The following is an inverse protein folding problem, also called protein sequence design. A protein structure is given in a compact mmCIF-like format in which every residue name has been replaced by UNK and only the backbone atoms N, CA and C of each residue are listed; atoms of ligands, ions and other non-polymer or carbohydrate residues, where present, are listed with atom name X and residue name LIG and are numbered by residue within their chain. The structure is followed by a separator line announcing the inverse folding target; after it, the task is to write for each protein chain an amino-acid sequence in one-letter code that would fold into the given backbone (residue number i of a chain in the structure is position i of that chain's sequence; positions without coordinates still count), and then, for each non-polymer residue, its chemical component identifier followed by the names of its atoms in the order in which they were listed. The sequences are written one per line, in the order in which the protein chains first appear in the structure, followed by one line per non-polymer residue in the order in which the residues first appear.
data_IF_287922159258
#
_entry.id   IF_287922159258
#
_cell.length_a   1.000
_cell.length_b   1.000
_cell.length_c   1.000
_cell.angle_alpha   90.00
_cell.angle_beta   90.00
_cell.angle_gamma   90.00
#
_symmetry.space_group_name_H-M   'P 1'
#
loop_
_entity.id
_entity.type
_entity.pdbx_description
1 polymer ?
#
# COMPACT_ATOMS: atom_id res chain seq x y z
N UNK A 1 5.84 -0.62 19.90
CA UNK A 1 5.62 -1.78 19.33
C UNK A 1 6.98 -2.01 18.16
N UNK A 2 7.43 -1.03 17.73
CA UNK A 2 8.34 -0.63 16.69
C UNK A 2 9.57 -0.85 16.76
N UNK A 3 10.13 -1.75 17.97
CA UNK A 3 11.41 -2.04 18.64
C UNK A 3 11.83 -3.29 18.40
N UNK A 4 10.59 -4.04 18.01
CA UNK A 4 10.68 -5.56 18.27
C UNK A 4 10.77 -6.19 16.18
N UNK A 5 10.50 -5.52 15.73
CA UNK A 5 10.49 -6.29 14.31
C UNK A 5 11.61 -6.02 13.69
N UNK A 6 12.78 -5.94 14.57
CA UNK A 6 14.58 -5.59 13.77
C UNK A 6 15.16 -7.43 14.23
N UNK A 7 13.56 -8.46 14.75
CA UNK A 7 14.86 -9.76 15.36
C UNK A 7 14.51 -10.21 14.56
N UNK A 8 15.06 -11.46 13.76
CA UNK A 8 14.62 -12.05 12.82
C UNK A 8 13.55 -13.04 13.22
N UNK A 9 12.72 -13.61 12.78
CA UNK A 9 11.91 -14.84 12.87
C UNK A 9 10.52 -14.11 13.88
N UNK A 10 10.65 -13.22 14.43
CA UNK A 10 9.48 -12.18 15.04
C UNK A 10 8.10 -12.13 14.15
N UNK A 11 8.20 -11.73 13.02
CA UNK A 11 7.59 -11.65 12.26
C UNK A 11 6.59 -12.91 11.72
N UNK A 12 7.82 -13.82 11.43
CA UNK A 12 7.60 -14.98 10.68
C UNK A 12 6.61 -16.24 12.02
N UNK A 13 6.71 -15.54 13.70
CA UNK A 13 5.76 -16.11 14.76
C UNK A 13 4.50 -15.19 14.78
N UNK A 14 4.17 -13.84 14.63
CA UNK A 14 3.22 -13.23 14.12
C UNK A 14 2.20 -13.41 13.33
N UNK A 15 3.28 -13.49 11.94
CA UNK A 15 2.50 -14.01 10.86
C UNK A 15 1.80 -15.27 10.35
N UNK A 16 2.20 -16.43 11.26
CA UNK A 16 1.96 -17.52 11.12
C UNK A 16 0.56 -17.89 11.84
N UNK A 17 -0.17 -16.70 12.45
CA UNK A 17 -1.37 -16.72 12.73
C UNK A 17 -2.72 -15.98 12.20
N UNK A 18 -2.25 -15.46 10.98
CA UNK A 18 -3.12 -14.61 10.20
C UNK A 18 -2.84 -14.98 8.78
N UNK A 19 -3.89 -14.45 8.19
CA UNK A 19 -3.87 -14.68 6.44
C UNK A 19 -3.16 -13.37 5.51
N UNK A 20 -3.03 -12.48 6.35
CA UNK A 20 -2.65 -11.18 6.10
C UNK A 20 -2.21 -10.25 6.86
N UNK A 21 -0.78 -9.76 7.34
CA UNK A 21 -0.75 -8.91 8.22
C UNK A 21 -0.08 -7.48 7.42
N UNK A 22 -0.89 -6.40 7.46
CA UNK A 22 -0.69 -5.36 7.22
C UNK A 22 0.29 -4.16 8.29
N UNK A 23 1.34 -4.15 7.77
CA UNK A 23 2.76 -3.16 8.60
C UNK A 23 2.03 -1.42 8.05
N UNK A 24 1.82 -0.92 9.20
CA UNK A 24 1.74 0.61 8.70
C UNK A 24 2.69 1.24 9.38
N UNK A 25 3.31 1.60 8.67
CA UNK A 25 5.19 1.91 8.37
C UNK A 25 5.01 3.47 8.23
N UNK A 26 5.74 4.39 9.52
CA UNK A 26 5.63 5.72 9.52
C UNK A 26 6.21 7.10 8.07
N UNK A 27 5.67 7.88 7.74
CA UNK A 27 5.87 8.72 6.65
C UNK A 27 7.18 8.81 6.15
N UNK A 28 8.16 8.95 6.77
CA UNK A 28 9.51 9.50 6.83
C UNK A 28 10.61 7.87 6.64
N UNK A 29 11.94 7.83 5.57
CA UNK A 29 12.78 7.05 6.04
C UNK A 29 13.20 6.57 7.17
N UNK A 30 13.56 5.68 7.25
CA UNK A 30 14.38 4.94 8.51
C UNK A 30 14.26 3.55 8.82
N UNK A 31 15.40 2.74 9.93
CA UNK A 31 15.69 1.37 9.86
C UNK A 31 14.13 0.71 9.71
N UNK A 32 12.83 1.21 10.27
CA UNK A 32 11.55 0.51 10.43
C UNK A 32 11.42 0.18 8.66
N UNK A 33 11.18 1.43 8.28
CA UNK A 33 10.83 1.17 6.64
C UNK A 33 11.73 0.38 6.00
N UNK A 34 12.57 0.19 5.84
CA UNK A 34 13.43 -1.02 5.27
C UNK A 34 13.93 -2.45 5.71
N UNK A 35 13.69 -2.29 7.44
CA UNK A 35 13.16 -3.81 7.78
C UNK A 35 11.73 -4.03 7.00
N UNK A 36 10.40 -3.14 6.96
CA UNK A 36 9.77 -3.80 6.64
C UNK A 36 9.52 -3.70 5.20
N UNK A 37 10.44 -3.18 4.57
CA UNK A 37 10.49 -3.83 3.18
C UNK A 37 11.27 -5.12 2.43
N UNK A 38 11.83 -5.41 3.69
CA UNK A 38 13.01 -6.83 3.38
C UNK A 38 11.69 -8.01 3.80
N UNK A 39 10.51 -7.29 4.71
CA UNK A 39 9.52 -8.38 4.71
C UNK A 39 8.34 -8.37 4.07
N UNK A 40 7.96 -7.29 3.09
CA UNK A 40 6.88 -7.94 2.85
C UNK A 40 6.87 -8.61 1.59
N UNK A 41 5.64 -9.06 1.34
CA UNK A 41 5.00 -9.34 -0.05
C UNK A 41 5.03 -8.46 -1.23
N UNK A 42 3.93 -7.39 -0.59
CA UNK A 42 3.22 -6.09 -1.43
C UNK A 42 3.88 -4.91 -0.86
N UNK A 43 4.15 -3.98 -1.11
CA UNK A 43 4.55 -2.45 -0.89
C UNK A 43 3.24 -1.84 -1.59
N UNK A 44 2.41 -1.29 -0.66
CA UNK A 44 1.02 0.23 -1.27
C UNK A 44 1.82 1.60 -0.98
N UNK A 45 1.83 2.35 -1.77
CA UNK A 45 2.22 3.33 -1.57
C UNK A 45 0.84 4.54 -1.93
N UNK A 46 0.01 5.33 -0.79
CA UNK A 46 -0.64 6.26 -0.40
C UNK A 46 -0.23 7.12 -1.31
N UNK A 47 -0.57 8.33 -2.76
CA UNK A 47 -0.34 9.47 -3.08
C UNK A 47 -1.36 10.07 -3.18
N UNK A 48 -1.27 11.36 -2.86
CA UNK A 48 -1.86 11.63 -3.00
C UNK A 48 -2.03 12.93 -4.91
N UNK A 49 -2.71 13.50 -5.50
CA UNK A 49 -3.43 14.00 -6.76
C UNK A 49 -2.62 15.09 -6.72
N UNK A 50 -1.97 15.27 -5.76
CA UNK A 50 -1.28 16.76 -5.85
C UNK A 50 0.14 16.81 -6.40
N UNK A 51 1.15 17.96 -7.66
CA UNK A 51 2.44 17.68 -7.92
C UNK A 51 3.02 17.53 -6.63
N UNK A 52 3.22 18.11 -5.50
CA UNK A 52 4.14 17.68 -4.25
C UNK A 52 3.37 16.21 -3.65
N UNK A 53 2.80 15.89 -4.18
CA UNK A 53 3.07 14.73 -3.67
C UNK A 53 3.11 13.38 -4.32
N UNK A 54 3.25 13.84 -6.08
CA UNK A 54 3.61 12.82 -7.18
C UNK A 54 5.81 13.37 -6.65
N UNK A 55 5.80 14.75 -6.27
CA UNK A 55 7.20 14.59 -5.78
C UNK A 55 7.97 14.07 -4.94
N UNK A 56 7.38 13.90 -3.55
CA UNK A 56 7.31 13.40 -2.18
C UNK A 56 7.21 11.39 -2.46
N UNK A 57 6.43 11.46 -3.58
CA UNK A 57 6.53 10.05 -4.49
C UNK A 57 8.31 9.40 -4.63
N UNK A 58 8.56 10.20 -5.11
CA UNK A 58 9.89 9.77 -6.27
C UNK A 58 10.79 9.28 -4.61
N UNK A 59 11.01 9.94 -3.34
CA UNK A 59 11.55 9.38 -3.00
C UNK A 59 11.36 8.04 -1.88
N UNK A 60 9.99 7.86 -2.27
CA UNK A 60 9.68 6.11 -1.58
C UNK A 60 10.33 5.67 -2.90
N UNK A 61 9.85 5.81 -4.08
CA UNK A 61 10.46 4.90 -5.09
C UNK A 61 11.77 4.74 -5.02
N UNK A 62 13.19 5.33 -4.75
CA UNK A 62 14.43 5.36 -4.62
C UNK A 62 14.38 4.23 -3.27
N UNK A 63 13.92 4.52 -2.58
CA UNK A 63 13.99 3.48 -1.26
C UNK A 63 13.66 2.14 -1.55
N UNK A 64 12.88 2.19 -2.60
CA UNK A 64 11.98 0.35 -3.35
C UNK A 64 13.11 0.03 -3.71
N UNK A 65 13.38 1.09 -4.89
CA UNK A 65 14.41 0.66 -5.44
C UNK A 65 15.67 -0.10 -4.85
N UNK A 66 16.33 0.17 -4.01
CA UNK A 66 17.00 0.20 -3.18
C UNK A 66 16.73 -1.32 -2.64
N UNK A 67 15.59 -1.40 -2.11
CA UNK A 67 15.34 -2.84 -1.73
C UNK A 67 15.25 -4.19 -2.71
N UNK A 68 14.94 -3.63 -3.58
CA UNK A 68 14.70 -4.80 -5.07
C UNK A 68 16.39 -5.33 -5.50
N UNK A 69 16.78 -4.17 -5.00
CA UNK A 69 18.40 -4.69 -5.13
C UNK A 69 18.53 -5.98 -4.37
N UNK A 70 17.64 -6.53 -3.08
CA UNK A 70 18.01 -7.46 -2.05
C UNK A 70 16.43 -8.06 -2.57
N UNK A 71 15.16 -7.66 -2.61
CA UNK A 71 14.16 -8.57 -2.77
C UNK A 71 13.45 -8.16 -4.26
N UNK A 72 14.44 -8.78 -5.12
CA UNK A 72 13.60 -8.30 -6.94
C UNK A 72 12.00 -9.39 -7.07
N UNK A 73 11.57 -9.25 -6.20
CA UNK A 73 10.47 -10.55 -6.08
C UNK A 73 9.46 -9.34 -5.87
N UNK A 74 10.03 -8.15 -4.80
CA UNK A 74 9.09 -6.80 -3.81
C UNK A 74 8.37 -6.62 -5.15
N UNK A 75 6.31 -6.59 -4.96
CA UNK A 75 5.68 -6.09 -5.29
C UNK A 75 5.15 -4.92 -4.57
N UNK A 76 5.08 -4.07 -5.84
CA UNK A 76 5.01 -2.25 -5.36
C UNK A 76 3.58 -1.95 -6.36
N UNK A 77 2.65 -1.46 -5.60
CA UNK A 77 1.27 -0.70 -5.99
C UNK A 77 1.44 1.03 -6.01
N UNK A 78 1.16 1.73 -6.16
CA UNK A 78 0.92 3.35 -5.83
C UNK A 78 -0.89 3.05 -6.07
N UNK A 79 -1.09 3.53 -5.08
CA UNK A 79 -2.61 3.91 -4.51
C UNK A 79 -2.94 5.51 -4.49
N UNK A 80 -3.90 5.60 -5.26
CA UNK A 80 -3.99 7.64 -5.29
C UNK A 80 -5.37 7.29 -4.42
N UNK A 81 -4.71 8.31 -3.15
CA UNK A 81 -5.67 8.64 -2.32
C UNK A 81 -5.86 10.32 -2.42
N UNK A 82 -6.98 10.32 -1.62
CA UNK A 82 -7.58 12.23 -1.45
C UNK A 82 -7.58 12.85 -2.60
N UNK A 83 -8.61 12.06 -3.71
CA UNK A 83 -8.85 12.19 -5.18
C UNK A 83 -10.08 13.23 -4.77
N UNK A 84 -9.64 14.41 -5.35
CA UNK A 84 -10.80 15.53 -6.04
C UNK A 84 -11.14 15.13 -6.91
N UNK A 85 -12.63 15.67 -7.32
CA UNK A 85 -13.35 15.72 -8.78
C UNK A 85 -12.71 17.20 -9.31
N UNK A 86 -11.36 17.34 -9.55
CA UNK A 86 -10.99 18.48 -10.17
C UNK A 86 -10.11 18.13 -11.55
N UNK A 87 -9.94 19.09 -12.19
CA UNK A 87 -9.02 18.70 -13.36
C UNK A 87 -8.04 18.32 -13.00
N UNK A 88 -7.24 18.50 -11.95
CA UNK A 88 -5.86 18.37 -11.33
C UNK A 88 -6.33 16.65 -11.09
N UNK A 89 -7.10 16.37 -10.12
CA UNK A 89 -7.47 14.91 -10.11
C UNK A 89 -8.02 13.75 -10.61
N UNK A 90 -8.20 14.66 -11.90
CA UNK A 90 -8.70 13.55 -13.28
C UNK A 90 -7.68 13.68 -14.02
N UNK A 91 -6.65 14.15 -14.19
CA UNK A 91 -5.29 13.61 -14.40
C UNK A 91 -4.30 13.05 -13.89
N UNK A 92 -4.56 12.86 -12.44
CA UNK A 92 -3.64 12.59 -11.43
C UNK A 92 -3.10 11.13 -11.69
N UNK A 93 -3.67 10.36 -12.16
CA UNK A 93 -3.82 8.71 -12.98
C UNK A 93 -2.27 8.90 -13.90
N UNK A 94 -2.33 9.85 -14.91
CA UNK A 94 -1.67 10.05 -16.64
C UNK A 94 -0.44 10.34 -15.72
N UNK A 95 -0.45 11.48 -14.69
CA UNK A 95 0.56 12.21 -13.91
C UNK A 95 1.82 11.20 -13.25
N UNK A 96 0.88 10.33 -12.45
CA UNK A 96 1.52 9.07 -11.53
C UNK A 96 2.52 7.94 -12.29
N UNK A 97 1.25 7.81 -13.65
CA UNK A 97 1.61 6.65 -14.42
C UNK A 97 3.33 6.90 -15.13
N UNK A 98 3.47 8.49 -15.54
CA UNK A 98 4.48 8.90 -15.93
C UNK A 98 6.14 8.69 -14.92
N UNK A 99 5.62 8.35 -13.22
CA UNK A 99 6.79 7.56 -13.12
C UNK A 99 7.40 6.15 -12.83
N UNK A 100 6.33 5.66 -13.89
CA UNK A 100 6.86 4.37 -13.97
C UNK A 100 6.41 3.13 -12.92
N UNK A 101 5.53 3.75 -12.33
CA UNK A 101 4.79 2.31 -10.95
C UNK A 101 3.99 1.95 -11.16
N UNK A 102 3.53 1.11 -11.53
CA UNK A 102 2.48 0.51 -11.46
C UNK A 102 1.31 1.12 -10.32
N UNK A 103 0.03 1.44 -10.98
CA UNK A 103 -0.77 1.89 -9.94
C UNK A 103 -1.97 0.79 -9.95
N UNK A 104 -2.20 1.25 -8.67
CA UNK A 104 -3.60 0.20 -8.36
C UNK A 104 -4.70 0.42 -9.17
N UNK A 105 -5.53 -0.35 -9.58
CA UNK A 105 -7.05 -0.06 -10.43
C UNK A 105 -7.77 0.64 -9.66
N UNK A 106 -7.96 0.74 -8.37
CA UNK A 106 -8.32 1.47 -7.25
C UNK A 106 -8.05 3.16 -6.96
N UNK A 107 -9.02 3.54 -6.54
CA UNK A 107 -8.72 4.90 -6.00
C UNK A 107 -9.48 5.16 -4.79
N UNK A 108 -8.90 5.96 -3.87
CA UNK A 108 -9.79 6.40 -3.15
C UNK A 108 -10.02 8.11 -2.46
N UNK A 109 -11.82 8.35 -2.89
CA UNK A 109 -11.91 9.74 -3.19
C UNK A 109 -11.26 10.98 -1.86
N UNK A 110 -11.27 11.81 -1.79
CA UNK A 110 -11.62 12.96 -0.78
C UNK A 110 -12.93 12.50 0.22
N UNK A 111 -13.38 12.05 0.88
CA UNK A 111 -14.33 12.28 1.48
C UNK A 111 -14.19 12.55 3.24
N UNK A 112 -15.44 13.24 3.62
CA UNK A 112 -15.04 12.93 5.38
C UNK A 112 -15.72 11.86 5.78
N UNK A 113 -15.85 11.43 5.43
CA UNK A 113 -16.27 9.81 6.04
C UNK A 113 -15.23 9.35 6.63
N UNK A 114 -14.18 9.41 6.01
CA UNK A 114 -12.75 9.12 6.30
C UNK A 114 -12.26 9.66 7.64
N UNK A 115 -12.54 10.63 8.17
CA UNK A 115 -12.13 11.59 8.82
C UNK A 115 -12.81 11.39 10.07
N UNK A 116 -13.76 11.19 9.88
CA UNK A 116 -15.14 11.23 11.01
C UNK A 116 -14.68 9.11 11.24
N UNK A 117 -14.87 8.29 10.50
CA UNK A 117 -13.96 7.25 11.36
C UNK A 117 -13.34 7.32 12.14
N UNK A 118 -11.82 7.83 11.58
CA UNK A 118 -10.74 8.33 12.38
C UNK A 118 -11.04 8.73 13.49
N UNK A 119 -11.65 9.79 13.90
CA UNK A 119 -12.18 10.52 14.67
C UNK A 119 -12.83 9.99 15.88
N UNK A 120 -13.79 8.79 15.22
CA UNK A 120 -14.33 7.55 16.27
C UNK A 120 -13.26 6.61 16.47
N UNK A 121 -12.35 6.41 15.91
CA UNK A 121 -11.41 5.38 16.47
C UNK A 121 -12.31 4.08 15.52
N UNK A 122 -12.76 4.33 14.26
CA UNK A 122 -13.31 3.26 13.73
C UNK A 122 -12.94 3.15 12.10
N UNK A 123 -13.15 1.78 11.41
CA UNK A 123 -12.79 1.64 10.05
C UNK A 123 -14.43 1.95 9.73
N UNK A 124 -14.29 2.74 8.61
CA UNK A 124 -15.73 3.40 7.78
C UNK A 124 -16.16 2.30 7.13
N UNK A 125 -16.10 0.58 6.92
CA UNK A 125 -16.77 0.23 6.96
C UNK A 125 -17.73 -0.31 7.83
N UNK A 126 -17.64 -0.12 9.13
CA UNK A 126 -18.60 -0.12 9.94
C UNK A 126 -19.72 0.78 10.31
N UNK A 127 -19.25 2.08 9.40
CA UNK A 127 -20.19 3.23 9.49
C UNK A 127 -21.21 3.17 8.37
N UNK A 128 -22.63 3.87 9.42
CA UNK A 128 -23.89 3.78 8.30
C UNK A 128 -23.92 5.01 7.39
N UNK A 129 -24.59 5.11 6.20
CA UNK A 129 -24.77 6.09 5.57
C UNK A 129 -23.60 6.72 4.50
N UNK A 130 -22.59 5.50 4.41
CA UNK A 130 -21.28 6.14 4.05
C UNK A 130 -21.01 5.13 2.68
N UNK A 131 -22.27 4.80 1.62
CA UNK A 131 -22.24 3.68 0.97
C UNK A 131 -20.91 3.62 -0.06
N UNK A 132 -20.77 4.89 -0.65
CA UNK A 132 -19.12 5.00 -1.15
C UNK A 132 -18.25 4.85 -0.77
N UNK A 133 -17.74 5.60 0.57
CA UNK A 133 -16.62 5.30 1.32
C UNK A 133 -16.34 3.56 1.58
N UNK A 134 -17.41 3.21 1.90
CA UNK A 134 -17.70 1.48 2.14
C UNK A 134 -17.03 1.02 0.87
N UNK A 135 -17.39 1.36 -0.07
CA UNK A 135 -17.37 0.46 -1.67
C UNK A 135 -15.91 0.77 -1.92
N UNK A 136 -15.23 1.73 -1.85
CA UNK A 136 -13.78 2.29 -2.52
C UNK A 136 -13.30 1.13 -1.50
N UNK A 137 -13.71 1.35 0.32
CA UNK A 137 -12.23 0.73 0.98
C UNK A 137 -12.69 -0.64 0.36
N UNK A 138 -13.40 -1.89 0.33
CA UNK A 138 -13.96 -2.68 -0.17
C UNK A 138 -13.19 -3.31 -1.33
N UNK A 139 -13.28 -2.42 -2.36
CA UNK A 139 -12.80 -2.92 -3.37
C UNK A 139 -11.23 -2.25 -3.44
N UNK A 140 -10.56 -1.76 -2.59
CA UNK A 140 -9.31 -1.66 -2.61
C UNK A 140 -8.95 -3.13 -1.57
N UNK A 141 -9.57 -3.71 -0.63
CA UNK A 141 -9.28 -5.07 -0.28
C UNK A 141 -9.27 -6.41 -0.80
N UNK A 142 -10.35 -6.05 -1.71
CA UNK A 142 -10.27 -6.97 -3.01
C UNK A 142 -9.11 -6.77 -4.14
N UNK A 143 -8.83 -5.55 -3.86
CA UNK A 143 -7.83 -5.36 -5.54
C UNK A 143 -6.05 -5.85 -4.58
N UNK A 144 -6.17 -5.64 -3.31
CA UNK A 144 -4.72 -6.42 -2.32
C UNK A 144 -4.96 -7.68 -2.29
N UNK A 145 -6.13 -8.49 -1.71
CA UNK A 145 -6.13 -9.99 -2.25
C UNK A 145 -5.92 -10.12 -3.21
N UNK A 146 -5.92 -10.06 -4.54
CA UNK A 146 -5.21 -10.71 -5.75
C UNK A 146 -4.24 -10.32 -5.93
N UNK A 147 -3.51 -9.29 -5.90
CA UNK A 147 -2.37 -9.70 -5.82
C UNK A 147 -1.41 -10.10 -4.98
N UNK A 148 -1.87 -10.25 -3.78
CA UNK A 148 -1.01 -11.12 -2.79
C UNK A 148 -1.39 -12.71 -3.41
N UNK A 149 -2.92 -13.24 -3.87
CA UNK A 149 -2.65 -14.38 -4.49
C UNK A 149 -2.02 -14.66 -6.06
N UNK A 150 -1.64 -13.99 -6.62
CA UNK A 150 -0.94 -13.75 -8.00
C UNK A 150 0.26 -13.60 -7.63
N UNK A 151 0.85 -13.09 -6.75
CA UNK A 151 2.25 -13.49 -6.05
C UNK A 151 2.29 -14.65 -5.12
N UNK A 152 2.01 -14.53 -4.70
CA UNK A 152 1.90 -16.13 -4.19
C UNK A 152 2.02 -17.12 -5.24
N UNK A 153 1.09 -17.46 -6.20
CA UNK A 153 1.07 -18.51 -6.96
C UNK A 153 2.51 -18.60 -7.68
N UNK A 154 2.68 -17.27 -8.32
CA UNK A 154 4.52 -16.95 -9.19
C UNK A 154 5.41 -17.25 -8.45
N UNK A 155 5.65 -17.11 -7.21
CA UNK A 155 6.51 -18.01 -6.19
C UNK A 155 6.58 -19.16 -5.83
N UNK A 156 5.48 -19.96 -6.19
CA UNK A 156 5.31 -21.19 -5.77
C UNK A 156 5.82 -21.86 -7.19
N UNK A 157 5.52 -21.21 -8.38
CA UNK A 157 5.61 -21.80 -9.59
C UNK A 157 7.17 -22.22 -10.08
N UNK A 158 8.03 -20.99 -9.55
CA UNK A 158 9.38 -21.12 -9.69
C UNK A 158 10.12 -21.98 -9.03
N UNK A 159 9.59 -22.00 -7.48
CA UNK A 159 10.09 -23.24 -6.79
C UNK A 159 10.21 -24.84 -7.28
N UNK A 160 8.73 -24.74 -8.41
CA UNK A 160 8.67 -26.23 -9.05
C UNK A 160 9.67 -26.58 -10.13
N UNK A 161 10.51 -25.84 -10.41
CA UNK A 161 11.50 -25.67 -12.12
C UNK A 161 13.12 -25.93 -11.38
N UNK A 162 13.37 -26.42 -10.11
CA UNK A 162 14.66 -26.66 -9.62
C UNK A 162 14.70 -27.73 -9.18
#
# INVERSE_FOLDING_TARGET
MGKDMHRPGQLDQIAAAFDVVLIDCPGREGAVVRAALMVADLVLIPCGASPADAWALQQSLDLIEEARGLRPDLAVRVVITRRRATNLGKNARNDLAACGVPLLGVELAERVAYQLAMGEGRGVTTMTGQPDAVREIRDLADAVDALLTENHDAASSVAHVA
#
